data_IF_569158326930
#
_entry.id   IF_569158326930
#
_cell.length_a   1.000
_cell.length_b   1.000
_cell.length_c   1.000
_cell.angle_alpha   90.00
_cell.angle_beta   90.00
_cell.angle_gamma   90.00
#
_symmetry.space_group_name_H-M   'P 1'
#
loop_
_entity.id
_entity.type
_entity.pdbx_description
1 polymer ?
#
# COMPACT_ATOMS: atom_id res chain seq x y z
N UNK A 1 7.39 5.36 8.08
CA UNK A 1 6.13 4.69 9.03
C UNK A 1 5.61 4.19 8.29
N UNK A 2 4.92 2.64 8.03
CA UNK A 2 4.13 1.86 7.16
C UNK A 2 2.86 1.61 7.58
N UNK A 3 1.90 1.64 6.99
CA UNK A 3 0.25 1.20 7.36
C UNK A 3 0.70 -0.48 6.88
N UNK A 4 0.22 -0.94 8.70
CA UNK A 4 0.27 -2.47 8.67
C UNK A 4 -0.95 -2.97 7.75
N UNK A 5 -2.43 -2.79 8.32
CA UNK A 5 -3.41 -2.83 7.50
C UNK A 5 -3.51 -3.15 5.97
N UNK A 6 -2.68 -2.04 5.66
CA UNK A 6 -3.06 -1.92 3.97
C UNK A 6 -1.91 -2.76 3.49
N UNK A 7 -0.89 -3.21 4.41
CA UNK A 7 -0.13 -4.34 3.92
C UNK A 7 -0.34 -5.90 3.98
N UNK A 8 -1.18 -5.76 4.65
CA UNK A 8 -2.34 -7.12 4.92
C UNK A 8 -3.25 -7.43 4.04
N UNK A 9 -3.92 -5.97 3.44
CA UNK A 9 -4.95 -6.45 2.85
C UNK A 9 -4.23 -6.58 1.25
N UNK A 10 -2.83 -5.87 1.08
CA UNK A 10 -2.59 -5.76 -0.41
C UNK A 10 -1.67 -7.47 -0.26
N UNK A 11 -1.33 -8.33 0.61
CA UNK A 11 -1.03 -9.40 0.37
C UNK A 11 -1.84 -10.61 0.17
N UNK A 12 -3.15 -10.13 1.31
CA UNK A 12 -4.58 -10.84 0.50
C UNK A 12 -4.97 -10.51 -0.83
N UNK A 13 -4.04 -10.03 -1.99
CA UNK A 13 -4.94 -9.68 -2.86
C UNK A 13 -6.59 -9.40 -2.92
N UNK A 14 -6.72 -8.24 -1.94
CA UNK A 14 -7.69 -7.17 -1.82
C UNK A 14 -7.65 -6.15 -2.47
N UNK A 15 -8.13 -5.72 -3.26
CA UNK A 15 -8.82 -4.21 -4.04
C UNK A 15 -8.57 -3.35 -2.59
N UNK A 16 -7.72 -2.27 -2.37
CA UNK A 16 -7.27 -1.38 -1.63
C UNK A 16 -7.95 -0.39 -1.91
N UNK A 17 -8.82 0.39 -1.50
CA UNK A 17 -9.24 1.52 -1.44
C UNK A 17 -9.04 2.67 -0.27
N UNK A 18 -8.39 3.79 -0.40
CA UNK A 18 -7.82 4.65 0.39
C UNK A 18 -7.69 6.01 0.11
N UNK A 19 -6.98 6.90 0.75
CA UNK A 19 -6.49 8.41 0.86
C UNK A 19 -5.37 8.32 0.29
N UNK A 20 -5.16 9.30 0.13
CA UNK A 20 -3.37 9.74 -0.04
C UNK A 20 -2.83 10.32 1.57
N UNK A 21 -3.44 9.91 2.41
CA UNK A 21 -3.36 10.52 3.71
C UNK A 21 -1.60 9.91 4.18
N UNK A 22 -0.68 10.69 4.94
CA UNK A 22 0.51 10.32 5.54
C UNK A 22 1.08 9.30 5.05
N UNK A 23 1.57 8.08 5.50
CA UNK A 23 1.97 7.06 4.52
C UNK A 23 2.05 6.33 3.59
N UNK A 24 0.33 6.11 3.53
CA UNK A 24 -0.10 5.49 2.46
C UNK A 24 0.39 5.26 1.27
N UNK A 25 0.42 6.49 0.52
CA UNK A 25 0.63 6.75 -0.73
C UNK A 25 2.27 6.25 -1.10
N UNK A 26 3.21 6.23 0.26
CA UNK A 26 4.14 5.71 -0.31
C UNK A 26 4.42 3.55 0.21
N UNK A 27 3.46 3.78 1.35
CA UNK A 27 3.21 1.99 1.46
C UNK A 27 2.74 1.29 0.32
N UNK A 28 1.59 1.97 -0.63
CA UNK A 28 1.04 1.32 -1.47
C UNK A 28 2.11 1.08 -3.07
N UNK A 29 2.69 2.14 -3.34
CA UNK A 29 3.89 2.42 -4.42
C UNK A 29 2.53 2.49 -5.72
N UNK A 30 1.42 2.93 -5.63
CA UNK A 30 0.60 3.23 -6.87
C UNK A 30 -0.22 1.96 -7.52
N UNK A 31 0.33 0.98 -6.45
CA UNK A 31 -0.45 -0.55 -6.30
C UNK A 31 -2.33 -0.84 -6.33
N UNK A 32 -2.92 0.84 -5.25
CA UNK A 32 -3.71 0.36 -4.97
C UNK A 32 -5.15 1.56 -5.11
N UNK A 33 -6.28 1.77 -5.23
CA UNK A 33 -7.20 2.55 -5.53
C UNK A 33 -7.65 3.58 -4.77
N UNK A 34 -6.37 4.82 -5.04
CA UNK A 34 -5.94 5.92 -3.87
C UNK A 34 -6.37 7.35 -4.68
N UNK A 35 -7.25 7.72 -3.82
CA UNK A 35 -7.93 9.42 -3.65
C UNK A 35 -7.06 10.34 -3.27
N UNK A 36 -7.30 11.94 -3.40
CA UNK A 36 -6.74 12.77 -2.79
C UNK A 36 -7.36 13.11 -1.48
N UNK A 37 -6.32 12.75 -0.42
CA UNK A 37 -7.10 13.24 0.59
C UNK A 37 -7.76 14.88 0.81
N UNK A 38 -8.67 15.30 1.72
CA UNK A 38 -9.07 16.31 1.10
C UNK A 38 -9.97 16.48 3.21
N UNK A 39 -9.94 17.52 3.37
CA UNK A 39 -9.84 17.52 5.13
C UNK A 39 -11.65 17.96 5.75
N UNK A 40 -12.13 18.49 4.48
CA UNK A 40 -13.76 18.11 4.51
C UNK A 40 -14.39 16.77 4.77
N UNK A 41 -15.33 16.52 5.65
CA UNK A 41 -15.95 15.16 5.47
C UNK A 41 -16.88 14.93 4.63
N UNK A 42 -17.58 16.34 4.22
CA UNK A 42 -18.72 15.05 3.06
C UNK A 42 -17.90 15.38 1.46
N UNK A 43 -16.85 16.40 1.40
CA UNK A 43 -16.20 16.35 0.64
C UNK A 43 -15.18 14.75 -0.02
N UNK A 44 -14.67 14.13 1.54
CA UNK A 44 -14.13 12.90 1.82
C UNK A 44 -14.52 12.08 1.23
N UNK A 45 -15.93 11.96 2.06
CA UNK A 45 -16.98 10.92 2.13
C UNK A 45 -16.99 10.92 0.58
N UNK A 46 -17.53 11.88 -0.34
CA UNK A 46 -17.83 11.68 -2.12
C UNK A 46 -16.88 11.62 -2.66
N UNK A 47 -15.69 11.66 -2.35
CA UNK A 47 -14.45 10.94 -2.87
C UNK A 47 -14.32 9.74 -2.83
N UNK A 48 -14.11 9.51 -1.53
CA UNK A 48 -13.98 7.92 -0.98
C UNK A 48 -15.10 7.17 -1.88
N UNK A 49 -16.71 7.34 -1.99
CA UNK A 49 -17.73 6.73 -2.69
C UNK A 49 -17.19 6.71 -3.86
N UNK A 50 -16.90 7.59 -4.57
CA UNK A 50 -16.66 7.60 -6.42
C UNK A 50 -15.49 6.71 -6.35
N UNK A 51 -14.44 6.33 -5.58
CA UNK A 51 -13.28 5.34 -5.89
C UNK A 51 -13.54 4.08 -5.46
N UNK A 52 -14.40 3.97 -4.99
CA UNK A 52 -14.96 2.67 -4.21
C UNK A 52 -16.10 1.98 -4.78
N UNK A 53 -17.06 2.86 -6.18
CA UNK A 53 -17.89 2.36 -6.87
C UNK A 53 -17.05 1.61 -7.91
N UNK A 54 -16.03 2.69 -8.41
CA UNK A 54 -15.20 2.22 -9.61
C UNK A 54 -14.09 1.23 -9.31
N UNK A 55 -13.81 0.56 -7.88
CA UNK A 55 -13.06 -0.12 -7.88
C UNK A 55 -14.08 -1.57 -7.78
N UNK A 56 -15.22 -1.50 -7.01
CA UNK A 56 -16.43 -2.55 -7.29
C UNK A 56 -17.17 -2.68 -9.07
N UNK A 57 -16.40 -1.52 -9.73
CA UNK A 57 -16.66 -2.14 -11.31
C UNK A 57 -15.83 -2.66 -12.19
N UNK A 58 -14.74 -2.77 -11.18
CA UNK A 58 -13.31 -2.98 -11.78
C UNK A 58 -13.02 -4.53 -11.57
N UNK A 59 -13.77 -4.94 -9.67
CA UNK A 59 -13.49 -6.44 -9.19
C UNK A 59 -12.95 -7.58 -9.76
N UNK A 60 -13.50 -7.70 -10.85
CA UNK A 60 -13.60 -9.08 -12.23
C UNK A 60 -12.33 -8.68 -12.78
N UNK A 61 -11.86 -7.40 -13.22
CA UNK A 61 -11.20 -7.30 -13.99
C UNK A 61 -9.61 -7.30 -13.66
N UNK A 62 -9.52 -6.69 -12.46
CA UNK A 62 -8.15 -6.87 -12.15
C UNK A 62 -7.37 -7.63 -11.87
N UNK A 63 -6.00 -7.43 -12.15
CA UNK A 63 -4.93 -8.52 -11.81
C UNK A 63 -4.30 -7.96 -11.02
N UNK A 64 -4.45 -8.73 -9.47
CA UNK A 64 -3.46 -8.64 -8.24
C UNK A 64 -2.40 -8.83 -8.18
N UNK A 65 -1.53 -9.43 -8.71
CA UNK A 65 -0.44 -10.54 -8.52
C UNK A 65 0.82 -9.62 -8.42
N UNK A 66 0.73 -8.50 -9.40
CA UNK A 66 2.09 -7.63 -8.92
C UNK A 66 1.52 -6.66 -7.95
N UNK A 67 0.48 -6.53 -6.89
CA UNK A 67 0.29 -5.91 -6.15
C UNK A 67 0.71 -7.17 -4.93
N UNK A 68 0.18 -8.24 -5.12
CA UNK A 68 0.56 -9.23 -3.81
C UNK A 68 2.41 -9.70 -3.99
N UNK A 69 3.05 -9.44 -5.33
CA UNK A 69 4.32 -9.96 -5.58
C UNK A 69 4.97 -8.51 -4.82
N UNK A 70 5.10 -7.31 -5.06
CA UNK A 70 5.12 -5.99 -4.03
C UNK A 70 5.50 -6.18 -2.77
N UNK A 71 4.14 -6.55 -2.48
CA UNK A 71 3.88 -6.65 -0.89
C UNK A 71 5.01 -7.67 -0.23
N UNK A 72 4.63 -8.82 -0.81
CA UNK A 72 5.16 -10.12 -0.14
C UNK A 72 6.95 -9.70 -0.24
N UNK A 73 7.56 -9.00 -1.45
CA UNK A 73 8.89 -8.70 -1.46
C UNK A 73 9.07 -7.34 -0.97
N UNK A 74 8.75 -6.07 -0.82
CA UNK A 74 9.15 -5.09 -0.08
C UNK A 74 9.15 -5.46 1.59
N UNK A 75 7.84 -5.79 2.00
CA UNK A 75 7.48 -6.10 3.36
C UNK A 75 7.81 -7.29 4.06
N UNK A 76 8.84 -8.38 2.74
CA UNK A 76 8.92 -9.39 3.71
C UNK A 76 9.86 -9.43 4.80
N UNK A 77 9.48 -10.10 6.20
CA UNK A 77 10.62 -9.66 7.39
C UNK A 77 12.12 -10.30 6.96
N UNK A 78 12.09 -11.25 6.03
CA UNK A 78 13.41 -11.80 5.85
C UNK A 78 14.33 -11.33 4.91
N UNK A 79 14.11 -10.28 4.27
CA UNK A 79 14.33 -9.86 3.40
C UNK A 79 14.64 -8.10 4.03
N UNK A 80 13.72 -7.89 5.17
CA UNK A 80 13.89 -6.51 5.90
C UNK A 80 15.01 -7.03 7.05
N UNK A 81 15.20 -7.80 7.65
CA UNK A 81 16.56 -8.55 8.26
C UNK A 81 17.83 -8.53 7.72
N UNK A 82 18.07 -9.00 6.69
CA UNK A 82 18.97 -8.90 5.53
C UNK A 82 19.21 -7.60 5.39
N UNK A 83 18.67 -6.30 4.88
CA UNK A 83 19.20 -5.02 5.08
C UNK A 83 19.73 -4.45 5.92
N UNK A 84 19.17 -4.38 7.05
CA UNK A 84 19.67 -4.27 8.56
C UNK A 84 21.09 -5.09 8.56
N UNK A 85 21.07 -6.09 8.55
CA UNK A 85 22.35 -7.18 8.66
C UNK A 85 23.06 -6.55 7.94
N UNK A 86 22.97 -6.02 6.49
CA UNK A 86 23.95 -5.60 5.75
C UNK A 86 24.07 -4.09 5.90
N UNK A 87 23.35 -3.30 6.79
CA UNK A 87 23.56 -1.99 6.98
C UNK A 87 24.70 -2.20 8.09
N UNK A 88 24.54 -3.08 9.09
CA UNK A 88 25.22 -2.51 10.49
C UNK A 88 26.99 -3.80 10.22
N UNK A 89 26.84 -4.24 8.79
CA UNK A 89 28.00 -4.83 8.28
C UNK A 89 28.83 -3.63 7.97
N UNK A 90 28.06 -3.18 7.16
CA UNK A 90 28.96 -1.45 6.17
C UNK A 90 29.52 -0.58 7.16
N UNK A 91 28.78 -0.63 8.50
CA UNK A 91 29.11 0.46 9.62
C UNK A 91 30.03 0.02 10.17
N UNK A 92 30.43 -1.28 10.41
CA UNK A 92 31.22 -2.06 10.92
C UNK A 92 32.86 -1.78 10.19
N UNK A 93 32.59 -1.51 8.86
CA UNK A 93 34.13 -1.58 8.33
C UNK A 93 34.43 -0.03 7.71
N UNK A 94 33.80 1.07 8.43
CA UNK A 94 34.05 2.43 8.63
C UNK A 94 34.58 2.73 9.90
#
# INVERSE_FOLDING_TARGET
TSCLCIIEAMCAGCICVHSSLGALPETTNGHTMMYPYVNNKYDHCTLFAKMLIQSVEMYNKVCLDSQIEYSNTIFNIHNIRQQWINLFNKLKIQ
#
